data_IF_115843205811
#
_entry.id   IF_115843205811
#
_cell.length_a   1.000
_cell.length_b   1.000
_cell.length_c   1.000
_cell.angle_alpha   90.00
_cell.angle_beta   90.00
_cell.angle_gamma   90.00
#
_symmetry.space_group_name_H-M   'P 1'
#
loop_
_entity.id
_entity.type
_entity.pdbx_description
1 polymer ?
#
# COMPACT_ATOMS: atom_id res chain seq x y z
N UNK A 1 -5.32 20.31 4.21
CA UNK A 1 -4.90 19.38 3.13
C UNK A 1 -6.30 19.11 2.53
N UNK A 2 -6.85 18.41 1.72
CA UNK A 2 -7.80 18.07 0.96
C UNK A 2 -7.96 16.80 1.29
N UNK A 3 -9.40 17.01 1.72
CA UNK A 3 -10.43 15.61 1.97
C UNK A 3 -11.59 15.37 1.20
N UNK A 4 -12.23 14.20 0.77
CA UNK A 4 -12.91 13.97 0.20
C UNK A 4 -14.17 12.79 1.33
N UNK A 5 -15.56 13.49 0.83
CA UNK A 5 -16.08 12.44 1.29
C UNK A 5 -17.18 11.91 0.73
N UNK A 6 -16.47 10.27 0.41
CA UNK A 6 -16.96 9.43 -0.21
C UNK A 6 -18.51 9.30 -0.65
N UNK A 7 -19.04 8.45 -1.32
CA UNK A 7 -20.93 8.56 -1.21
C UNK A 7 -21.19 7.63 -2.12
N UNK A 8 -22.02 6.75 -1.69
CA UNK A 8 -22.79 5.38 -2.35
C UNK A 8 -22.46 4.43 -1.83
N UNK A 9 -23.03 3.23 -1.66
CA UNK A 9 -22.87 1.44 -1.35
C UNK A 9 -22.21 2.02 -0.08
N UNK A 10 -21.33 0.91 0.09
CA UNK A 10 -20.76 0.81 1.87
C UNK A 10 -19.46 1.62 2.33
N UNK A 11 -19.35 2.64 1.67
CA UNK A 11 -18.67 3.59 1.67
C UNK A 11 -18.77 5.00 1.95
N UNK A 12 -20.54 4.84 1.62
CA UNK A 12 -21.27 6.50 2.01
C UNK A 12 -20.55 7.02 3.11
N UNK A 13 -20.84 8.46 3.30
CA UNK A 13 -20.18 9.06 4.04
C UNK A 13 -18.98 9.14 4.85
N UNK A 14 -18.17 8.35 3.79
CA UNK A 14 -16.48 7.94 5.00
C UNK A 14 -15.34 9.30 4.35
N UNK A 15 -15.21 9.54 5.07
CA UNK A 15 -14.01 10.78 4.44
C UNK A 15 -12.85 10.39 4.53
N UNK A 16 -12.09 10.69 3.29
CA UNK A 16 -10.41 10.28 3.11
C UNK A 16 -9.91 11.50 2.99
N UNK A 17 -8.60 11.56 3.55
CA UNK A 17 -7.76 12.25 3.65
C UNK A 17 -6.88 11.73 2.19
N UNK A 18 -6.21 13.42 1.55
CA UNK A 18 -5.15 12.70 0.90
C UNK A 18 -4.17 13.98 0.31
N UNK A 19 -3.04 13.82 -0.48
CA UNK A 19 -2.21 14.94 -0.77
C UNK A 19 -2.19 14.96 -2.16
N UNK A 20 -2.52 15.97 -3.12
CA UNK A 20 -2.49 15.89 -4.73
C UNK A 20 -1.50 17.09 -4.90
N UNK A 21 -0.84 17.12 -5.74
CA UNK A 21 0.60 17.46 -6.72
C UNK A 21 0.25 17.12 -8.04
N UNK A 22 0.30 18.41 -9.13
CA UNK A 22 0.98 17.87 -10.45
C UNK A 22 -0.61 18.08 -11.25
N UNK A 23 0.48 17.76 -12.35
CA UNK A 23 -1.06 18.18 -13.47
C UNK A 23 -0.72 17.09 -14.66
N UNK A 24 -1.58 16.08 -15.17
CA UNK A 24 -1.52 15.01 -16.14
C UNK A 24 -2.50 13.93 -16.00
N UNK A 25 -1.96 12.79 -16.69
CA UNK A 25 -2.52 11.52 -16.20
C UNK A 25 -2.91 11.35 -14.45
N UNK A 26 -3.58 10.93 -14.41
CA UNK A 26 -3.90 10.23 -12.63
C UNK A 26 -3.12 9.06 -12.15
N UNK A 27 -2.20 9.33 -10.88
CA UNK A 27 -1.82 8.40 -10.66
C UNK A 27 -2.24 8.51 -8.93
N UNK A 28 -2.81 7.54 -8.07
CA UNK A 28 -2.70 6.98 -7.14
C UNK A 28 -1.92 6.54 -6.39
N UNK A 29 -0.97 7.02 -5.54
CA UNK A 29 -0.38 6.19 -4.42
C UNK A 29 -0.79 5.67 -3.19
N UNK A 30 -0.78 4.17 -2.73
CA UNK A 30 -1.35 3.75 -1.79
C UNK A 30 -0.73 3.22 -1.15
N UNK A 31 -0.73 3.68 0.31
CA UNK A 31 0.42 3.16 1.55
C UNK A 31 0.05 1.60 2.24
N UNK A 32 1.23 1.09 2.37
CA UNK A 32 1.38 0.12 3.27
C UNK A 32 0.14 0.07 4.84
N UNK A 33 0.33 -0.73 5.37
CA UNK A 33 0.09 -1.20 6.75
C UNK A 33 0.32 -0.12 8.14
N UNK A 34 -0.49 0.80 8.39
CA UNK A 34 0.36 1.74 9.18
C UNK A 34 0.98 2.79 9.00
N UNK A 35 0.87 2.94 7.78
CA UNK A 35 1.14 3.88 6.60
C UNK A 35 0.57 5.24 6.61
N UNK A 36 0.99 5.97 6.02
CA UNK A 36 -0.04 7.43 5.52
C UNK A 36 0.61 7.94 4.12
N UNK A 37 -0.10 8.98 3.71
CA UNK A 37 -0.05 9.60 2.52
C UNK A 37 1.38 10.09 2.13
N UNK A 38 1.86 10.69 3.76
CA UNK A 38 3.36 11.20 2.95
C UNK A 38 4.39 10.25 3.54
N UNK A 39 4.10 8.86 4.04
CA UNK A 39 5.29 7.65 2.96
C UNK A 39 6.00 7.76 1.91
N UNK A 40 4.89 8.76 0.98
CA UNK A 40 5.44 8.83 -0.36
C UNK A 40 5.82 10.05 -0.81
N UNK A 41 6.48 11.15 0.50
CA UNK A 41 7.25 12.27 0.36
C UNK A 41 8.18 12.13 -0.27
N UNK A 42 8.93 11.63 -0.58
CA UNK A 42 9.91 11.49 -2.15
C UNK A 42 9.86 11.33 -3.37
N UNK A 43 8.63 10.57 -3.38
CA UNK A 43 8.14 10.43 -4.47
C UNK A 43 6.42 11.21 -5.12
N UNK A 44 6.42 12.06 -4.47
CA UNK A 44 5.10 12.87 -4.95
C UNK A 44 5.55 13.89 -6.31
N UNK A 45 6.90 15.24 -5.42
CA UNK A 45 7.16 16.30 -6.41
C UNK A 45 7.96 15.19 -7.98
N UNK A 46 8.39 14.22 -7.75
CA UNK A 46 9.28 13.84 -8.96
C UNK A 46 8.31 13.09 -9.68
N UNK A 47 7.29 12.67 -9.28
CA UNK A 47 6.23 12.08 -10.27
C UNK A 47 4.89 13.16 -10.81
N UNK A 48 4.82 14.28 -9.95
CA UNK A 48 3.94 15.59 -10.10
C UNK A 48 4.65 16.23 -11.47
N UNK A 49 5.69 16.15 -11.90
CA UNK A 49 6.10 16.75 -12.59
C UNK A 49 5.89 16.45 -13.99
N UNK A 50 5.09 14.82 -14.12
CA UNK A 50 4.57 14.26 -15.49
C UNK A 50 2.65 13.91 -15.35
N UNK A 51 2.55 14.17 -14.04
CA UNK A 51 1.41 13.41 -13.69
C UNK A 51 0.59 13.98 -12.67
N UNK A 52 -0.77 13.75 -12.42
CA UNK A 52 -1.49 14.23 -11.77
C UNK A 52 -1.55 13.47 -9.93
N UNK A 53 -0.81 13.30 -9.20
CA UNK A 53 -0.68 12.07 -8.04
C UNK A 53 -1.44 12.44 -7.03
N UNK A 54 -2.35 11.56 -6.69
CA UNK A 54 -2.67 11.13 -5.43
C UNK A 54 -2.19 10.07 -4.46
N UNK A 55 -1.80 10.99 -3.47
CA UNK A 55 -1.61 9.94 -2.31
C UNK A 55 -2.42 10.00 -1.23
N UNK A 56 -3.02 8.90 -1.21
CA UNK A 56 -4.36 8.84 0.10
C UNK A 56 -4.15 8.10 0.86
N UNK A 57 -4.66 8.55 2.28
CA UNK A 57 -4.60 7.85 3.44
C UNK A 57 -6.09 7.00 3.29
N UNK A 58 -5.73 5.42 3.34
CA UNK A 58 -6.20 4.51 3.58
C UNK A 58 -7.49 4.53 4.88
N UNK A 59 -8.78 4.31 4.96
CA UNK A 59 -9.85 3.77 5.98
C UNK A 59 -9.01 3.28 7.13
N UNK A 60 -9.22 4.05 8.29
CA UNK A 60 -8.41 3.24 9.33
C UNK A 60 -7.35 4.02 9.26
N UNK A 61 -6.49 5.04 8.87
CA UNK A 61 -5.28 5.01 8.71
C UNK A 61 -5.13 7.01 8.12
N UNK A 62 -3.50 7.36 9.03
CA UNK A 62 -3.35 8.81 8.86
C UNK A 62 -4.75 9.79 8.99
N UNK A 63 -4.72 10.76 8.30
CA UNK A 63 -5.98 11.56 8.98
C UNK A 63 -7.22 11.01 8.03
N UNK A 64 -7.26 9.94 7.75
CA UNK A 64 -8.45 9.58 7.21
C UNK A 64 -9.63 8.77 8.49
N UNK A 65 -10.86 9.19 8.03
CA UNK A 65 -11.84 8.25 8.91
C UNK A 65 -11.68 7.05 9.40
N UNK A 66 -11.68 6.76 10.78
CA UNK A 66 -11.54 5.07 11.22
C UNK A 66 -12.66 4.39 11.81
N UNK A 67 -13.45 4.12 11.09
CA UNK A 67 -14.95 3.51 11.13
C UNK A 67 -14.23 2.41 11.93
N UNK A 68 -15.42 1.44 13.26
CA UNK A 68 -15.64 0.73 13.55
C UNK A 68 -16.61 -0.41 12.53
N UNK A 69 -15.55 -0.86 11.47
CA UNK A 69 -15.77 -1.72 10.44
C UNK A 69 -14.97 -2.54 10.30
N UNK A 70 -15.03 -3.65 9.41
CA UNK A 70 -14.45 -4.69 8.86
C UNK A 70 -13.15 -4.35 8.00
N UNK A 71 -11.96 -4.32 7.98
CA UNK A 71 -10.65 -3.63 7.53
C UNK A 71 -10.76 -5.09 6.09
N UNK A 72 -11.38 -5.67 5.31
CA UNK A 72 -10.80 -6.40 3.99
C UNK A 72 -10.87 -5.57 3.02
N UNK A 73 -10.00 -7.01 1.63
CA UNK A 73 -9.62 -6.13 0.73
C UNK A 73 -10.77 -5.40 -0.10
N UNK A 74 -11.66 -6.29 -0.05
CA UNK A 74 -12.81 -5.78 -0.66
C UNK A 74 -13.29 -4.14 -0.19
N UNK A 75 -12.91 -3.85 1.27
CA UNK A 75 -13.70 -2.84 1.73
C UNK A 75 -12.75 -1.50 1.21
N UNK A 76 -11.73 -2.33 1.52
CA UNK A 76 -10.14 -0.93 0.81
C UNK A 76 -10.83 -0.73 -0.54
N UNK A 77 -10.80 -1.84 -1.57
CA UNK A 77 -10.97 -1.28 -2.97
C UNK A 77 -11.81 -1.18 -3.25
N UNK A 78 -13.19 -0.80 -2.36
CA UNK A 78 -14.58 0.02 -2.45
C UNK A 78 -14.07 1.39 -2.26
N UNK A 79 -13.30 1.71 -1.25
CA UNK A 79 -13.13 3.12 -0.62
C UNK A 79 -11.83 3.97 -1.80
N UNK A 80 -11.36 3.10 -2.74
CA UNK A 80 -10.78 3.47 -3.51
C UNK A 80 -11.27 3.73 -5.02
N UNK A 81 -12.33 2.92 -5.19
CA UNK A 81 -13.40 3.06 -6.27
C UNK A 81 -14.06 4.66 -5.72
N UNK A 82 -14.81 3.98 -4.41
CA UNK A 82 -15.51 5.84 -3.92
C UNK A 82 -14.43 6.71 -4.15
N UNK A 83 -13.30 7.18 -4.06
CA UNK A 83 -12.23 7.69 -4.28
C UNK A 83 -12.16 8.57 -5.37
N UNK A 84 -11.87 7.58 -6.49
CA UNK A 84 -12.10 7.32 -7.68
C UNK A 84 -13.24 8.10 -8.70
N UNK A 85 -14.04 7.81 -7.95
CA UNK A 85 -15.78 8.45 -8.16
C UNK A 85 -15.74 9.87 -7.78
N UNK A 86 -15.23 9.82 -6.58
CA UNK A 86 -15.76 11.76 -6.01
C UNK A 86 -14.63 12.72 -6.58
N UNK A 87 -13.62 12.18 -7.21
CA UNK A 87 -12.83 13.06 -8.25
C UNK A 87 -13.40 12.73 -9.66
N UNK A 88 -13.90 12.35 -10.07
CA UNK A 88 -14.13 12.40 -11.41
C UNK A 88 -13.07 11.48 -12.36
N UNK A 89 -12.58 10.54 -11.80
CA UNK A 89 -11.58 9.70 -12.15
C UNK A 89 -11.77 8.45 -12.65
N UNK A 90 -12.15 8.53 -14.39
CA UNK A 90 -12.51 7.53 -15.19
C UNK A 90 -11.44 6.30 -14.91
N UNK A 91 -9.88 6.61 -15.16
CA UNK A 91 -9.31 5.91 -14.77
C UNK A 91 -7.91 6.25 -14.39
N UNK A 92 -7.12 5.47 -13.80
CA UNK A 92 -5.73 5.94 -13.16
C UNK A 92 -4.75 4.81 -12.93
N UNK A 93 -3.36 5.17 -12.88
CA UNK A 93 -2.32 4.39 -12.87
C UNK A 93 -2.31 3.98 -11.37
N UNK A 94 -2.13 2.49 -10.92
CA UNK A 94 -2.15 2.74 -9.58
C UNK A 94 -0.55 2.11 -8.55
N UNK A 95 -0.37 2.90 -7.92
CA UNK A 95 0.90 2.28 -7.03
C UNK A 95 1.22 2.28 -5.84
N UNK A 96 1.09 0.26 -5.49
CA UNK A 96 0.85 0.14 -4.21
C UNK A 96 1.80 -0.19 -3.30
N UNK A 97 2.49 0.24 -1.82
CA UNK A 97 3.28 -0.28 -1.24
C UNK A 97 2.69 -1.27 -0.10
N UNK A 98 3.65 -2.60 0.01
CA UNK A 98 3.31 -3.21 1.05
C UNK A 98 1.74 -3.74 0.85
N UNK A 99 0.99 -3.44 1.70
CA UNK A 99 -0.87 -3.88 2.19
C UNK A 99 -1.81 -2.86 1.08
N UNK A 100 -1.05 -1.65 0.59
CA UNK A 100 -1.38 -0.65 -0.44
C UNK A 100 -1.44 -1.71 -1.60
N UNK A 101 -0.16 -2.31 -1.97
CA UNK A 101 -0.05 -3.68 -3.11
C UNK A 101 -0.79 -4.31 -3.54
N UNK A 102 -1.24 -4.81 -2.12
CA UNK A 102 -2.34 -5.91 -1.95
C UNK A 102 -4.25 -5.36 -2.06
N UNK A 103 -3.98 -4.20 -1.69
CA UNK A 103 -5.74 -3.09 -2.08
C UNK A 103 -5.61 -3.12 -3.45
N UNK A 104 -4.72 -2.29 -4.30
CA UNK A 104 -4.15 -2.09 -5.50
C UNK A 104 -4.74 -3.17 -6.33
N UNK A 105 -3.90 -4.68 -6.23
CA UNK A 105 -4.51 -5.45 -7.30
C UNK A 105 -5.41 -5.82 -7.16
N UNK A 106 -6.47 -6.26 -5.80
CA UNK A 106 -7.89 -6.33 -5.20
C UNK A 106 -8.53 -5.31 -6.65
N UNK A 107 -8.93 -4.00 -6.41
CA UNK A 107 -9.38 -3.41 -7.16
C UNK A 107 -8.69 -3.30 -8.38
N UNK A 108 -7.58 -3.85 -9.26
CA UNK A 108 -7.38 -3.89 -10.76
C UNK A 108 -8.20 -5.61 -10.81
N UNK A 109 -8.31 -6.05 -10.38
CA UNK A 109 -8.90 -7.58 -10.24
C UNK A 109 -10.00 -7.19 -10.78
N UNK A 110 -11.07 -6.56 -9.69
CA UNK A 110 -12.27 -6.23 -9.70
C UNK A 110 -12.99 -4.86 -10.71
N UNK A 111 -11.67 -4.15 -10.99
CA UNK A 111 -12.45 -3.22 -11.60
C UNK A 111 -11.31 -2.76 -13.09
N UNK A 112 -11.09 -3.93 -13.50
CA UNK A 112 -10.15 -3.88 -14.68
C UNK A 112 -9.89 -2.41 -15.58
N UNK A 113 -10.83 -1.96 -15.87
CA UNK A 113 -11.07 -1.24 -16.83
C UNK A 113 -10.93 0.29 -16.56
N UNK A 114 -10.79 0.26 -14.84
CA UNK A 114 -10.86 1.32 -13.83
C UNK A 114 -8.88 1.64 -14.34
N UNK A 115 -8.12 1.06 -14.32
CA UNK A 115 -6.80 0.45 -13.77
C UNK A 115 -5.86 0.64 -15.20
N UNK A 116 -4.95 2.22 -15.42
CA UNK A 116 -4.36 1.21 -16.50
C UNK A 116 -2.86 1.05 -16.47
N UNK A 117 -2.46 1.41 -15.49
CA UNK A 117 -1.05 0.24 -14.80
C UNK A 117 -0.93 0.24 -13.78
N UNK A 118 -0.19 -0.92 -13.05
CA UNK A 118 -0.23 -1.33 -11.31
C UNK A 118 1.29 -1.16 -11.26
N UNK A 119 1.91 -0.10 -10.24
CA UNK A 119 3.30 -0.65 -9.20
C UNK A 119 3.29 -0.96 -8.16
N UNK A 120 4.38 -2.15 -8.06
CA UNK A 120 4.05 -2.56 -7.20
C UNK A 120 5.63 -3.17 -6.28
N UNK A 121 5.69 -2.06 -5.14
CA UNK A 121 6.41 -1.26 -4.75
C UNK A 121 6.70 -2.16 -3.21
N UNK A 122 7.82 -3.34 -2.99
CA UNK A 122 7.83 -4.22 -1.48
C UNK A 122 6.46 -5.02 -1.06
N UNK A 123 5.70 -5.36 -2.49
CA UNK A 123 3.89 -5.22 -2.58
C UNK A 123 3.79 -6.76 -1.41
N UNK A 124 2.68 -6.81 -0.41
CA UNK A 124 1.60 -7.93 -0.40
C UNK A 124 0.75 -8.29 -1.46
N UNK A 125 0.51 -9.78 -2.28
CA UNK A 125 0.12 -10.06 -3.60
C UNK A 125 -0.56 -11.07 -3.01
N UNK A 126 -2.23 -10.57 -3.24
CA UNK A 126 -2.50 -12.03 -2.73
C UNK A 126 -3.06 -12.88 -3.64
N UNK A 127 -3.31 -14.16 -3.15
CA UNK A 127 -2.90 -15.60 -3.88
C UNK A 127 -1.53 -15.56 -4.29
N UNK A 128 -0.12 -15.33 -3.87
CA UNK A 128 0.90 -15.66 -3.43
C UNK A 128 1.64 -15.93 -1.57
N UNK A 129 2.17 -16.42 -1.95
CA UNK A 129 2.66 -17.14 -0.79
C UNK A 129 3.35 -15.69 0.20
N UNK A 130 2.21 -15.77 1.49
CA UNK A 130 2.78 -14.62 2.36
C UNK A 130 3.11 -15.23 3.52
N UNK A 131 4.03 -15.43 4.66
CA UNK A 131 3.99 -16.16 5.79
C UNK A 131 4.54 -14.52 6.87
N UNK A 132 3.77 -14.11 7.70
CA UNK A 132 3.82 -13.34 8.41
C UNK A 132 4.83 -13.65 9.42
N UNK A 133 5.94 -12.64 9.67
CA UNK A 133 6.78 -12.91 11.01
C UNK A 133 5.60 -13.44 12.48
N UNK A 134 6.66 -14.07 13.19
CA UNK A 134 5.47 -14.36 14.64
C UNK A 134 5.16 -13.85 15.39
N UNK A 135 5.93 -12.44 15.15
CA UNK A 135 5.06 -11.01 15.72
C UNK A 135 4.37 -10.84 15.60
N UNK A 136 4.46 -10.56 14.26
CA UNK A 136 2.79 -10.46 13.77
C UNK A 136 1.69 -11.43 13.92
N UNK A 137 2.38 -12.46 13.72
CA UNK A 137 1.17 -13.30 13.91
C UNK A 137 0.39 -13.28 15.21
N UNK A 138 1.50 -13.28 16.69
CA UNK A 138 1.55 -12.87 17.74
C UNK A 138 0.07 -11.67 18.33
N UNK A 139 0.37 -10.90 17.45
CA UNK A 139 -0.14 -9.72 17.28
C UNK A 139 -1.75 -9.33 16.81
N UNK A 140 -1.74 -10.47 16.01
CA UNK A 140 -3.06 -10.40 14.91
C UNK A 140 -3.94 -11.26 16.07
N UNK A 141 -3.83 -11.98 17.16
CA UNK A 141 -3.98 -12.91 18.11
C UNK A 141 -5.43 -12.26 19.38
N UNK A 142 -6.72 -11.75 19.16
CA UNK A 142 -7.89 -11.00 19.67
C UNK A 142 -6.84 -11.06 21.17
N UNK A 143 -7.51 -10.35 21.95
CA UNK A 143 -7.28 -10.08 23.10
C UNK A 143 -5.66 -9.69 23.30
N UNK A 144 -4.69 -10.69 22.81
CA UNK A 144 -3.36 -10.52 22.61
C UNK A 144 -3.10 -9.10 21.95
N UNK A 145 -3.05 -8.74 20.78
CA UNK A 145 -2.92 -7.49 20.04
C UNK A 145 -3.30 -6.03 20.86
N UNK A 146 -4.54 -6.46 21.33
CA UNK A 146 -4.89 -5.25 22.30
C UNK A 146 -4.28 -4.78 23.50
N UNK A 147 -3.60 -5.96 24.05
CA UNK A 147 -2.93 -6.24 25.08
C UNK A 147 -1.10 -5.50 24.87
N UNK A 148 -0.82 -6.00 23.70
CA UNK A 148 0.55 -5.75 23.86
C UNK A 148 0.65 -4.37 22.79
N UNK A 149 -0.23 -4.02 22.18
CA UNK A 149 -0.68 -2.24 21.53
C UNK A 149 -0.68 -1.36 22.35
N UNK A 150 -1.49 -1.51 23.40
CA UNK A 150 -1.57 -0.97 24.75
C UNK A 150 -0.01 -0.49 25.67
N UNK A 151 0.83 -1.50 25.40
CA UNK A 151 2.17 -1.27 26.45
C UNK A 151 3.36 -0.77 24.82
N UNK A 152 2.56 -0.83 23.72
CA UNK A 152 3.77 0.08 22.68
C UNK A 152 3.94 1.09 22.97
N UNK A 153 5.12 1.66 23.07
CA UNK A 153 5.87 2.79 23.11
C UNK A 153 6.23 3.35 21.62
N UNK A 154 6.74 4.84 22.10
CA UNK A 154 7.76 5.06 20.84
C UNK A 154 8.76 4.35 20.53
N UNK A 155 9.72 3.79 21.89
CA UNK A 155 10.73 2.95 21.33
C UNK A 155 10.96 1.67 20.76
N UNK A 156 9.81 1.05 21.12
CA UNK A 156 9.56 -0.17 20.37
C UNK A 156 8.77 -0.13 18.84
N UNK A 157 8.30 1.12 19.02
CA UNK A 157 8.01 1.48 17.04
C UNK A 157 8.92 1.83 16.85
N UNK A 158 9.75 2.65 17.14
CA UNK A 158 11.09 2.85 16.15
C UNK A 158 12.10 1.51 15.79
N UNK A 159 11.95 0.75 17.00
CA UNK A 159 12.86 -0.43 16.59
C UNK A 159 12.35 -1.16 15.73
N UNK A 160 10.80 -1.20 15.73
CA UNK A 160 10.05 -2.44 14.65
C UNK A 160 10.30 -2.15 13.08
N UNK A 161 9.94 -0.41 13.22
CA UNK A 161 10.25 0.38 12.35
C UNK A 161 11.20 -0.02 11.71
N UNK A 162 12.93 0.48 12.02
CA UNK A 162 13.93 0.13 12.07
C UNK A 162 14.08 -1.17 11.62
N UNK A 163 13.52 -2.08 11.65
CA UNK A 163 13.65 -3.37 10.88
C UNK A 163 13.27 -3.78 9.64
N UNK A 164 12.24 -2.86 9.31
CA UNK A 164 12.28 -2.83 7.87
C UNK A 164 12.88 -2.14 6.86
N UNK A 165 13.67 -1.02 7.30
CA UNK A 165 14.60 -0.83 6.44
C UNK A 165 16.10 -1.72 6.30
N UNK A 166 16.72 -1.46 5.41
CA UNK A 166 18.30 -2.25 4.70
C UNK A 166 19.24 -1.55 6.02
N UNK A 167 19.43 -0.34 5.34
CA UNK A 167 20.13 0.78 6.62
C UNK A 167 19.32 1.71 7.37
N UNK A 168 18.82 1.71 8.43
CA UNK A 168 17.93 2.49 8.56
C UNK A 168 18.42 4.17 9.24
N UNK A 169 17.88 4.88 7.97
CA UNK A 169 18.17 6.33 8.36
C UNK A 169 17.36 6.78 9.74
N UNK A 170 17.70 7.23 10.82
CA UNK A 170 17.14 7.92 12.08
C UNK A 170 16.19 8.94 11.63
N UNK A 171 16.74 9.64 10.73
CA UNK A 171 15.58 11.01 10.08
C UNK A 171 14.57 10.22 9.45
N UNK A 172 14.25 9.52 8.56
CA UNK A 172 13.36 8.77 8.31
C UNK A 172 12.59 7.91 9.57
N UNK A 173 13.10 7.29 10.14
CA UNK A 173 12.75 6.69 11.35
C UNK A 173 11.74 7.75 12.54
N UNK A 174 12.30 8.84 12.43
CA UNK A 174 12.42 9.87 13.76
C UNK A 174 10.70 10.85 12.81
N UNK A 175 10.64 10.91 11.50
CA UNK A 175 9.50 11.76 10.68
C UNK A 175 8.47 10.54 11.00
N UNK A 176 9.18 9.42 10.52
CA UNK A 176 7.38 8.43 10.96
C UNK A 176 6.66 8.52 12.27
N UNK A 177 7.40 8.16 12.99
CA UNK A 177 7.28 8.10 14.91
C UNK A 177 6.72 10.39 15.36
N UNK A 178 7.21 11.36 14.84
CA UNK A 178 6.84 12.33 15.07
C UNK A 178 5.55 12.60 14.13
N UNK A 179 5.47 12.09 13.23
CA UNK A 179 4.41 12.46 12.24
C UNK A 179 3.25 11.98 12.53
N UNK A 180 3.18 10.84 13.34
CA UNK A 180 1.60 9.77 13.55
C UNK A 180 2.06 8.93 14.17
N UNK A 181 2.73 8.95 15.39
CA UNK A 181 2.55 7.91 16.38
C UNK A 181 1.48 8.04 17.32
N UNK A 182 1.03 9.90 17.30
CA UNK A 182 0.22 9.72 18.06
C UNK A 182 -1.62 9.18 17.85
N UNK A 183 -1.50 8.92 16.33
CA UNK A 183 -2.31 8.10 16.03
C UNK A 183 -2.29 6.63 16.28
N UNK A 184 -1.46 5.99 16.96
CA UNK A 184 -1.45 4.75 17.31
C UNK A 184 -2.21 4.62 18.84
N UNK A 185 -1.92 5.57 19.49
CA UNK A 185 -2.08 5.66 20.86
C UNK A 185 -3.93 5.77 20.94
N UNK A 186 -4.24 6.10 19.61
CA UNK A 186 -5.92 6.28 19.55
C UNK A 186 -6.48 5.24 19.79
N UNK A 187 -7.35 5.26 20.33
CA UNK A 187 -8.16 3.25 20.71
C UNK A 187 -8.47 2.87 19.11
N UNK A 188 -9.50 3.62 18.06
CA UNK A 188 -9.88 3.65 16.89
C UNK A 188 -8.60 3.28 15.80
N UNK A 189 -8.01 3.74 15.80
CA UNK A 189 -6.97 3.74 15.26
C UNK A 189 -5.87 2.16 15.26
N UNK A 190 -6.10 2.21 16.58
CA UNK A 190 -4.79 0.82 16.98
C UNK A 190 -6.31 -0.47 16.67
N UNK A 191 -7.68 -0.06 16.93
CA UNK A 191 -8.52 -1.13 16.45
C UNK A 191 -8.46 -1.45 14.80
N UNK A 192 -8.27 -0.59 14.14
CA UNK A 192 -8.55 -0.16 12.81
C UNK A 192 -7.20 -1.24 12.50
N UNK A 193 -5.86 -0.69 13.05
CA UNK A 193 -4.78 -1.65 13.11
C UNK A 193 -4.48 -2.96 12.86
N UNK A 194 -5.44 -3.40 14.09
CA UNK A 194 -5.27 -4.63 14.38
C UNK A 194 -6.50 -5.16 13.44
N UNK A 195 -7.65 -4.89 13.54
CA UNK A 195 -8.61 -5.22 12.04
C UNK A 195 -7.98 -5.55 11.03
N UNK A 196 -7.50 -4.49 9.98
CA UNK A 196 -6.85 -4.35 8.99
C UNK A 196 -5.87 -5.88 9.06
N UNK A 197 -4.87 -6.29 9.63
CA UNK A 197 -3.89 -6.92 10.01
C UNK A 197 -4.58 -8.45 10.12
N UNK A 198 -5.91 -8.29 11.02
CA UNK A 198 -6.89 -9.76 11.05
C UNK A 198 -7.50 -10.35 9.81
N UNK A 199 -8.46 -8.97 9.43
CA UNK A 199 -9.46 -9.26 8.20
C UNK A 199 -8.50 -9.45 7.30
N UNK A 200 -7.44 -8.64 6.67
CA UNK A 200 -6.69 -8.90 5.23
C UNK A 200 -5.45 -10.20 5.72
N UNK A 201 -5.43 -11.04 6.35
CA UNK A 201 -4.73 -12.07 6.49
C UNK A 201 -5.84 -13.53 6.09
N UNK A 202 -7.06 -12.84 6.87
CA UNK A 202 -7.80 -13.73 6.42
C UNK A 202 -8.74 -13.96 5.20
N UNK A 203 -8.52 -13.17 4.62
CA UNK A 203 -9.10 -12.83 3.16
C UNK A 203 -8.27 -13.03 2.25
N UNK A 204 -6.65 -12.98 2.77
CA UNK A 204 -5.62 -13.68 1.84
C UNK A 204 -5.65 -15.06 1.68
N UNK A 205 -5.89 -15.99 2.59
CA UNK A 205 -5.43 -17.32 3.57
C UNK A 205 -7.29 -17.49 2.43
N UNK A 206 -8.01 -16.96 2.98
CA UNK A 206 -9.52 -18.10 2.44
C UNK A 206 -9.98 -18.15 1.05
N UNK A 207 -9.63 -17.24 0.38
CA UNK A 207 -9.58 -16.67 -1.22
C UNK A 207 -8.21 -16.98 -1.82
N UNK A 208 -7.02 -17.47 -1.31
CA UNK A 208 -5.96 -17.71 -1.90
C UNK A 208 -5.78 -17.82 -3.26
N UNK A 209 -6.72 -19.19 -3.29
CA UNK A 209 -6.70 -19.99 -4.83
C UNK A 209 -7.32 -19.00 -6.08
N UNK A 210 -8.60 -18.04 -5.08
CA UNK A 210 -9.34 -17.73 -6.97
C UNK A 210 -8.28 -16.47 -7.09
N UNK A 211 -7.78 -15.70 -5.60
CA UNK A 211 -6.52 -14.36 -6.37
C UNK A 211 -5.27 -15.08 -7.32
N UNK A 212 -5.17 -16.28 -7.09
CA UNK A 212 -3.70 -16.56 -7.92
C UNK A 212 -4.54 -17.09 -9.03
N UNK A 213 -5.86 -17.80 -9.27
CA UNK A 213 -6.23 -17.59 -10.27
C UNK A 213 -6.89 -16.37 -11.74
N UNK A 214 -7.68 -15.37 -10.69
CA UNK A 214 -7.49 -13.94 -11.22
C UNK A 214 -5.98 -13.52 -11.51
N UNK A 215 -5.15 -13.35 -10.82
CA UNK A 215 -3.52 -13.02 -11.00
C UNK A 215 -3.64 -13.25 -12.67
N UNK A 216 -3.70 -14.99 -13.13
CA UNK A 216 -3.34 -14.92 -14.05
C UNK A 216 -3.95 -14.67 -15.71
N UNK A 217 -4.88 -13.72 -15.30
CA UNK A 217 -5.94 -13.20 -16.33
C UNK A 217 -5.50 -11.84 -16.47
N UNK A 218 -4.97 -10.99 -15.63
CA UNK A 218 -4.51 -10.12 -15.48
C UNK A 218 -3.72 -9.41 -16.60
N UNK A 219 -4.20 -8.56 -17.63
CA UNK A 219 -3.09 -8.24 -18.96
C UNK A 219 -2.90 -6.98 -18.79
N UNK A 220 -3.28 -6.08 -17.47
CA UNK A 220 -2.75 -4.77 -17.86
C UNK A 220 -1.28 -4.68 -17.18
N UNK A 221 -0.48 -3.78 -17.45
CA UNK A 221 0.98 -3.71 -17.61
C UNK A 221 0.87 -3.59 -15.94
N UNK A 222 2.30 -4.07 -15.94
CA UNK A 222 2.82 -4.59 -14.35
C UNK A 222 4.18 -4.41 -14.27
N UNK A 223 4.70 -3.22 -13.11
CA UNK A 223 6.06 -3.06 -12.49
C UNK A 223 5.92 -3.66 -11.14
N UNK A 224 6.70 -4.63 -10.73
CA UNK A 224 7.39 -4.90 -9.53
C UNK A 224 8.99 -4.23 -9.20
N UNK A 225 8.84 -3.75 -7.72
CA UNK A 225 10.22 -3.05 -7.37
C UNK A 225 10.39 -3.86 -6.08
N UNK A 226 11.11 -4.51 -5.25
CA UNK A 226 11.67 -5.30 -4.49
C UNK A 226 12.46 -5.21 -4.07
N UNK A 227 13.28 -4.74 -2.57
CA UNK A 227 14.27 -4.60 -1.48
C UNK A 227 15.25 -6.09 -1.76
N UNK A 228 15.98 -6.64 -2.13
CA UNK A 228 16.20 -7.89 -1.98
C UNK A 228 16.72 -8.40 -0.34
N UNK A 229 17.12 -7.16 0.23
CA UNK A 229 16.93 -7.24 1.92
C UNK A 229 15.67 -7.09 2.84
N UNK A 230 14.68 -7.28 1.84
CA UNK A 230 12.98 -6.97 2.70
C UNK A 230 13.10 -8.19 3.94
N UNK A 231 12.57 -7.57 4.81
CA UNK A 231 12.42 -8.73 6.03
C UNK A 231 11.25 -9.24 6.49
N UNK A 232 10.29 -8.24 6.20
CA UNK A 232 8.92 -7.96 6.17
C UNK A 232 7.92 -8.39 5.11
N UNK A 233 8.49 -8.57 3.66
CA UNK A 233 7.97 -9.41 2.64
C UNK A 233 9.12 -9.45 2.00
N UNK A 234 9.20 -11.19 1.90
CA UNK A 234 10.95 -11.34 1.00
C UNK A 234 10.58 -11.33 -0.40
N UNK A 235 11.78 -11.30 -0.97
CA UNK A 235 11.80 -11.13 -2.68
C UNK A 235 11.65 -12.26 -3.27
N UNK A 236 11.56 -13.55 -2.52
CA UNK A 236 10.89 -14.10 -3.15
C UNK A 236 9.66 -14.87 -3.64
N UNK A 237 8.52 -13.06 -2.61
CA UNK A 237 7.29 -13.31 -3.18
C UNK A 237 7.28 -12.39 -4.09
N UNK A 238 8.19 -11.41 -4.56
CA UNK A 238 8.03 -10.70 -5.84
C UNK A 238 8.32 -11.94 -7.40
N UNK A 239 8.90 -13.13 -6.57
CA UNK A 239 9.33 -14.04 -8.24
C UNK A 239 8.07 -15.16 -8.07
N UNK A 240 7.65 -15.15 -7.34
CA UNK A 240 6.24 -16.07 -7.32
C UNK A 240 5.05 -14.84 -8.25
N UNK A 241 5.12 -13.92 -7.83
CA UNK A 241 4.31 -12.45 -8.57
C UNK A 241 4.79 -12.49 -10.23
N UNK A 242 6.23 -12.35 -10.61
CA UNK A 242 6.36 -12.87 -11.64
C UNK A 242 5.69 -13.47 -12.75
N UNK A 243 6.38 -14.88 -11.86
CA UNK A 243 5.94 -16.49 -12.10
C UNK A 243 4.38 -16.21 -12.38
N UNK A 244 3.54 -15.62 -12.12
CA UNK A 244 2.21 -15.32 -12.05
C UNK A 244 1.87 -14.94 -12.94
N UNK A 245 2.33 -13.38 -13.42
CA UNK A 245 2.75 -12.78 -14.42
C UNK A 245 3.55 -12.26 -15.27
N UNK A 246 3.80 -13.33 -15.90
CA UNK A 246 4.29 -13.55 -17.25
C UNK A 246 5.24 -11.82 -17.89
N UNK A 247 4.45 -11.53 -18.02
CA UNK A 247 4.71 -10.05 -18.42
C UNK A 247 5.25 -8.93 -17.74
N UNK A 248 4.92 -9.17 -16.02
CA UNK A 248 5.36 -8.02 -15.26
C UNK A 248 6.99 -7.89 -15.57
N UNK A 249 7.12 -6.14 -15.43
CA UNK A 249 8.61 -6.09 -15.35
C UNK A 249 9.38 -5.68 -13.88
N UNK A 250 10.20 -6.27 -13.74
CA UNK A 250 10.81 -6.78 -12.23
C UNK A 250 11.86 -5.47 -12.34
N UNK A 251 12.10 -5.08 -10.98
CA UNK A 251 13.32 -4.56 -10.42
C UNK A 251 13.57 -4.58 -9.07
N UNK A 252 14.93 -5.28 -9.22
CA UNK A 252 15.67 -5.75 -7.91
C UNK A 252 16.03 -4.47 -7.35
N UNK A 253 16.35 -4.23 -5.75
CA UNK A 253 16.93 -3.13 -5.33
C UNK A 253 17.89 -3.81 -4.67
N UNK A 254 18.82 -3.55 -4.71
CA UNK A 254 20.12 -4.01 -3.75
C UNK A 254 20.44 -3.52 -2.71
N UNK A 255 20.60 -3.37 -1.83
CA UNK A 255 20.84 -2.73 -0.11
C UNK A 255 19.93 -2.06 0.32
N UNK A 256 18.81 -2.79 -0.23
CA UNK A 256 17.21 -2.72 -0.02
C UNK A 256 16.58 -3.06 0.79
N UNK A 257 15.27 -2.57 2.00
CA UNK A 257 14.94 -3.36 2.60
C UNK A 257 13.22 -3.04 2.42
N UNK A 258 12.78 -3.10 2.92
CA UNK A 258 10.88 -2.54 2.76
C UNK A 258 10.30 -1.59 2.17
N UNK A 259 11.03 -0.55 2.64
CA UNK A 259 10.82 0.50 1.79
C UNK A 259 11.16 0.94 0.72
N UNK A 260 11.51 0.66 -0.54
CA UNK A 260 12.67 0.80 -1.79
C UNK A 260 12.21 2.29 -2.36
N UNK A 261 10.92 2.62 -1.96
CA UNK A 261 10.32 4.38 -2.32
C UNK A 261 10.74 5.18 -1.37
N UNK A 262 11.62 4.87 -0.33
CA UNK A 262 12.64 5.61 0.51
C UNK A 262 13.86 5.59 0.24
N UNK A 263 14.09 4.06 0.87
CA UNK A 263 15.62 3.81 0.89
C UNK A 263 16.33 4.31 -0.44
N UNK A 264 16.00 4.03 -1.49
CA UNK A 264 15.98 4.31 -2.76
C UNK A 264 15.26 4.97 -4.17
N UNK A 265 15.11 6.54 -3.22
CA UNK A 265 13.86 7.03 -3.94
C UNK A 265 14.24 7.51 -5.43
N UNK A 266 15.64 8.19 -5.38
CA UNK A 266 15.64 8.55 -6.90
C UNK A 266 15.48 7.38 -8.07
N UNK A 267 16.29 6.36 -7.87
CA UNK A 267 16.05 4.89 -8.66
C UNK A 267 14.68 4.34 -8.93
N UNK A 268 13.89 4.37 -8.09
CA UNK A 268 12.62 4.30 -7.91
C UNK A 268 12.07 5.13 -8.39
N UNK A 269 11.82 6.15 -8.53
CA UNK A 269 10.92 7.78 -9.28
C UNK A 269 11.55 7.55 -10.89
N UNK A 270 12.53 7.11 -10.97
CA UNK A 270 13.13 7.17 -12.53
C UNK A 270 12.38 5.87 -12.80
N UNK A 271 12.37 4.62 -12.36
CA UNK A 271 11.48 3.77 -12.96
C UNK A 271 10.05 4.26 -12.68
N UNK A 272 9.12 4.36 -11.76
CA UNK A 272 8.31 4.70 -11.99
C UNK A 272 7.70 6.04 -12.90
N UNK A 273 8.33 6.98 -13.05
CA UNK A 273 7.92 8.15 -14.23
C UNK A 273 7.91 7.27 -15.66
N UNK A 274 9.15 6.29 -15.84
CA UNK A 274 9.27 5.95 -17.38
C UNK A 274 8.19 4.85 -17.73
N UNK A 275 7.56 4.07 -16.21
CA UNK A 275 6.89 3.28 -16.45
C UNK A 275 5.22 3.23 -16.04
N UNK A 276 4.43 5.00 -15.34
CA UNK A 276 3.79 5.16 -15.20
C UNK A 276 2.96 6.57 -16.46
N UNK A 277 3.92 7.32 -16.73
CA UNK A 277 3.98 8.40 -18.41
C UNK A 277 4.46 8.01 -19.31
N UNK A 278 5.45 7.00 -19.60
CA UNK A 278 6.22 6.55 -20.82
C UNK A 278 5.35 6.11 -21.63
N UNK A 279 5.84 5.98 -23.07
CA UNK A 279 4.40 5.51 -24.34
C UNK A 279 4.43 3.99 -23.81
N UNK A 280 3.31 3.36 -24.33
CA UNK A 280 3.25 2.20 -23.72
C UNK A 280 4.13 1.26 -25.05
N UNK A 281 4.56 0.45 -24.42
CA UNK A 281 5.79 -0.33 -25.49
C UNK A 281 4.72 -0.69 -27.01
N UNK A 282 5.48 -0.47 -28.05
CA UNK A 282 4.51 -1.25 -29.21
C UNK A 282 3.83 -2.42 -28.82
N UNK A 283 2.45 -3.03 -28.99
CA UNK A 283 1.97 -4.21 -29.17
C UNK A 283 2.64 -5.21 -30.12
#
# INVERSE_FOLDING_TARGET
MPELQLRGGEVDGLRLHYVVEGRGPAVILVHGLGGFAETWRHNIEPLARRATVYAVDLPGFGASAKPRSRYRLANFASALRGFMDGLGLAQASLVGHSLGGAVSVTYALTHPSRVERLALVGAVVPGCSFRPSWAFRAVAIRGLGEIASSFAWAGLYKACLARCFHLPDRAEIDFFVDYRYADRTEPEARAAYLSTLRDVRIDMETHAHDYRRAMTTLELPMLLIHGRQDRVVPASHCDEVAALVSHASVRRVDACGHFPQIEHAEAVNGWLVDFLVGRPAPR
#
